data_IF_988583486269
#
_entry.id   IF_988583486269
#
_cell.length_a   1.000
_cell.length_b   1.000
_cell.length_c   1.000
_cell.angle_alpha   90.00
_cell.angle_beta   90.00
_cell.angle_gamma   90.00
#
_symmetry.space_group_name_H-M   'P 1'
#
loop_
_entity.id
_entity.type
_entity.pdbx_description
1 polymer ?
#
# COMPACT_ATOMS: atom_id res chain seq x y z
N UNK A 1 -17.93 1.50 10.05
CA UNK A 1 -17.86 0.58 9.00
C UNK A 1 -17.11 -0.80 9.12
N UNK A 2 -17.83 -1.54 7.76
CA UNK A 2 -17.06 -3.27 8.48
C UNK A 2 -15.94 -3.21 7.18
N UNK A 3 -15.04 -4.27 7.73
CA UNK A 3 -13.80 -4.52 7.19
C UNK A 3 -14.27 -5.08 6.02
N UNK A 4 -13.33 -4.78 4.60
CA UNK A 4 -13.50 -5.65 3.15
C UNK A 4 -12.81 -7.10 3.42
N UNK A 5 -13.37 -7.79 3.06
CA UNK A 5 -12.87 -9.38 3.19
C UNK A 5 -12.50 -9.83 1.67
N UNK A 6 -11.26 -10.37 1.28
CA UNK A 6 -11.21 -11.57 0.24
C UNK A 6 -11.26 -12.96 0.32
N UNK A 7 -11.23 -13.72 -0.40
CA UNK A 7 -10.83 -15.07 -0.20
C UNK A 7 -9.29 -15.58 -0.23
N UNK A 8 -8.59 -14.55 -1.66
CA UNK A 8 -7.26 -14.45 -1.53
C UNK A 8 -6.70 -13.62 -2.02
N UNK A 9 -5.29 -13.41 -2.40
CA UNK A 9 -4.36 -11.94 -3.02
C UNK A 9 -5.31 -11.66 -3.98
N UNK A 10 -5.43 -12.80 -5.08
CA UNK A 10 -6.00 -12.43 -6.61
C UNK A 10 -8.06 -11.61 -6.35
N UNK A 11 -8.39 -12.66 -5.46
CA UNK A 11 -9.84 -11.73 -5.35
C UNK A 11 -9.53 -10.09 -4.63
N UNK A 12 -8.52 -10.17 -3.90
CA UNK A 12 -8.26 -8.96 -2.86
C UNK A 12 -8.04 -7.63 -3.94
N UNK A 13 -7.43 -7.94 -5.32
CA UNK A 13 -6.86 -6.75 -5.83
C UNK A 13 -8.08 -6.03 -6.26
N UNK A 14 -9.19 -7.36 -6.68
CA UNK A 14 -10.75 -6.94 -7.47
C UNK A 14 -11.33 -6.01 -6.42
N UNK A 15 -11.70 -5.99 -5.22
CA UNK A 15 -11.81 -5.19 -4.15
C UNK A 15 -11.13 -4.10 -3.63
N UNK A 16 -9.86 -3.84 -4.58
CA UNK A 16 -9.35 -2.28 -4.19
C UNK A 16 -10.34 -1.37 -5.12
N UNK A 17 -10.36 -0.65 -4.06
CA UNK A 17 -10.74 0.89 -5.06
C UNK A 17 -9.80 1.31 -5.90
N UNK A 18 -10.96 1.56 -7.20
CA UNK A 18 -9.71 2.41 -8.16
C UNK A 18 -10.68 4.13 -8.21
N UNK A 19 -9.65 4.63 -7.71
CA UNK A 19 -10.19 5.75 -8.17
C UNK A 19 -9.60 6.63 -9.43
N UNK A 20 -10.58 6.22 -10.27
CA UNK A 20 -9.95 6.76 -12.27
C UNK A 20 -10.02 8.39 -12.42
N UNK A 21 -10.66 8.92 -11.35
CA UNK A 21 -10.86 10.39 -11.49
C UNK A 21 -10.31 11.18 -10.06
N UNK A 22 -9.07 10.65 -9.86
CA UNK A 22 -8.45 11.51 -8.88
C UNK A 22 -7.02 11.25 -8.40
N UNK A 23 -6.43 12.22 -8.22
CA UNK A 23 -4.50 11.46 -8.11
C UNK A 23 -4.19 10.77 -7.43
N UNK A 24 -3.69 9.49 -8.26
CA UNK A 24 -3.38 8.23 -7.33
C UNK A 24 -2.04 7.64 -8.21
N UNK A 25 -1.66 6.92 -7.33
CA UNK A 25 -0.41 6.03 -7.98
C UNK A 25 -0.44 4.58 -7.45
N UNK A 26 0.29 3.79 -8.04
CA UNK A 26 0.91 2.12 -7.46
C UNK A 26 2.21 2.18 -7.42
N UNK A 27 2.26 1.19 -6.44
CA UNK A 27 3.30 1.12 -5.88
C UNK A 27 3.79 -0.76 -6.21
N UNK A 28 4.74 -1.06 -7.01
CA UNK A 28 5.55 -2.56 -6.30
C UNK A 28 6.95 -2.48 -5.63
N UNK A 29 7.27 -3.31 -4.90
CA UNK A 29 8.21 -3.03 -3.92
C UNK A 29 8.90 -3.49 -4.73
N UNK A 30 10.40 -3.65 -5.31
CA UNK A 30 11.43 -3.77 -5.96
C UNK A 30 12.41 -3.94 -4.89
N UNK A 31 12.85 -4.96 -4.56
CA UNK A 31 13.89 -4.69 -3.83
C UNK A 31 14.83 -3.94 -2.90
N UNK A 32 13.52 -3.23 -2.05
CA UNK A 32 14.07 -2.21 -0.68
C UNK A 32 13.32 -2.20 0.52
N UNK A 33 14.11 -2.33 1.47
CA UNK A 33 13.28 -2.36 3.03
C UNK A 33 12.26 -1.65 2.58
N UNK A 34 11.08 -2.13 3.71
CA UNK A 34 9.35 -1.49 4.32
C UNK A 34 10.11 -1.27 5.43
N UNK A 35 9.40 0.06 6.30
CA UNK A 35 9.71 0.26 8.02
C UNK A 35 8.03 0.79 7.88
N UNK A 36 7.25 -0.26 8.55
CA UNK A 36 5.59 0.58 8.61
C UNK A 36 4.93 -0.16 9.61
N UNK A 37 4.26 0.65 10.22
CA UNK A 37 3.61 0.24 11.17
C UNK A 37 1.69 -0.32 10.97
N UNK A 38 1.87 -1.18 11.37
CA UNK A 38 0.55 -1.94 11.32
C UNK A 38 -0.48 -2.08 12.34
N UNK A 39 -1.53 -1.54 12.23
CA UNK A 39 -2.96 -1.37 13.48
C UNK A 39 -3.87 -2.61 12.58
N UNK A 40 -3.81 -3.43 13.64
CA UNK A 40 -5.15 -4.51 13.06
C UNK A 40 -6.30 -4.28 13.72
N UNK A 41 -7.63 -4.92 13.11
CA UNK A 41 -8.42 -4.42 13.55
C UNK A 41 -9.28 -5.05 15.07
N UNK A 42 -8.48 -5.77 15.56
CA UNK A 42 -8.62 -6.77 16.56
C UNK A 42 -7.95 -5.60 18.22
N UNK A 43 -7.10 -4.56 17.14
CA UNK A 43 -6.85 -3.43 18.30
C UNK A 43 -5.17 -3.69 18.63
N UNK A 44 -4.27 -4.64 18.00
CA UNK A 44 -3.07 -4.92 17.98
C UNK A 44 -2.24 -3.78 17.07
N UNK A 45 -1.05 -3.42 17.52
CA UNK A 45 -0.40 -2.40 17.28
C UNK A 45 0.97 -3.65 16.86
N UNK A 46 1.59 -3.38 15.42
CA UNK A 46 2.83 -3.85 15.16
C UNK A 46 3.81 -3.27 14.20
N UNK A 47 5.05 -3.23 15.02
CA UNK A 47 6.15 -2.67 13.48
C UNK A 47 6.74 -3.45 12.77
N UNK A 48 6.75 -3.16 11.72
CA UNK A 48 7.38 -3.98 10.56
C UNK A 48 9.06 -3.55 9.95
N UNK A 49 9.41 -4.68 10.16
CA UNK A 49 10.98 -4.04 9.47
C UNK A 49 11.60 -5.15 8.76
N UNK A 50 11.29 -4.74 7.49
CA UNK A 50 11.50 -6.25 6.69
C UNK A 50 11.75 -5.91 4.97
N UNK A 51 12.80 -6.85 4.46
CA UNK A 51 12.69 -6.84 3.21
C UNK A 51 11.79 -6.26 1.77
N UNK A 52 10.17 -6.45 2.22
CA UNK A 52 8.98 -6.67 1.88
C UNK A 52 8.08 -6.93 2.45
N UNK A 53 6.75 -6.32 2.40
CA UNK A 53 5.23 -7.08 3.11
C UNK A 53 4.25 -6.75 2.48
N UNK A 54 4.11 -7.47 1.22
CA UNK A 54 3.06 -7.92 0.52
C UNK A 54 1.89 -8.11 1.36
N UNK A 55 2.01 -9.22 2.53
CA UNK A 55 1.31 -9.69 3.19
C UNK A 55 1.73 -9.43 4.77
N UNK A 56 0.67 -9.52 5.23
CA UNK A 56 0.58 -9.18 7.01
C UNK A 56 -0.03 -9.87 7.78
N UNK A 57 0.36 -10.95 8.83
CA UNK A 57 0.10 -11.87 9.71
C UNK A 57 0.19 -10.71 10.89
N UNK A 58 -1.23 -10.73 11.87
CA UNK A 58 -1.06 -10.01 13.13
C UNK A 58 -0.52 -11.03 13.82
N UNK A 59 0.50 -10.94 14.72
CA UNK A 59 0.53 -11.91 15.64
C UNK A 59 -0.28 -12.23 16.99
N UNK A 60 -1.14 -11.24 16.93
CA UNK A 60 -2.33 -11.68 18.31
C UNK A 60 -3.67 -12.37 18.01
N UNK A 61 -4.09 -12.20 16.57
CA UNK A 61 -5.35 -12.86 16.30
C UNK A 61 -5.04 -13.63 15.11
N UNK A 62 -3.85 -13.54 14.53
CA UNK A 62 -4.00 -14.30 13.46
C UNK A 62 -4.18 -13.84 11.90
N UNK A 63 -5.04 -12.93 12.10
CA UNK A 63 -5.83 -12.11 11.06
C UNK A 63 -4.58 -11.85 9.82
N UNK A 64 -4.62 -12.43 8.14
CA UNK A 64 -3.95 -12.79 7.35
C UNK A 64 -4.50 -10.98 6.48
N UNK A 65 -3.42 -10.27 6.07
CA UNK A 65 -3.79 -8.72 5.33
C UNK A 65 -2.95 -8.92 4.28
N UNK A 66 -3.56 -8.72 2.88
CA UNK A 66 -3.06 -8.20 1.94
C UNK A 66 -2.44 -6.94 2.08
N UNK A 67 -1.75 -6.37 1.68
CA UNK A 67 -0.83 -4.99 1.59
C UNK A 67 -1.65 -4.67 0.16
N UNK A 68 -2.32 -3.28 -0.33
CA UNK A 68 -2.61 -3.11 -1.26
C UNK A 68 -1.33 -1.74 -1.58
N UNK A 69 -1.05 -2.00 -3.17
CA UNK A 69 0.23 -0.81 -4.00
C UNK A 69 -0.81 0.32 -4.13
N UNK A 70 -2.33 0.40 -3.68
CA UNK A 70 -2.61 2.10 -3.84
C UNK A 70 -1.94 3.16 -3.39
N UNK A 71 -1.65 3.93 -4.09
CA UNK A 71 -0.86 5.22 -3.13
C UNK A 71 -1.94 6.76 -3.31
N UNK A 72 -2.28 7.29 -2.36
CA UNK A 72 -3.00 8.79 -2.43
C UNK A 72 -2.32 9.91 -2.37
N UNK A 73 -2.42 10.45 -4.03
CA UNK A 73 -1.64 11.64 -3.74
C UNK A 73 -2.05 12.87 -3.79
N UNK A 74 -1.93 13.59 -2.70
CA UNK A 74 -2.38 15.16 -2.38
C UNK A 74 -1.51 16.22 -2.99
N UNK A 75 -1.95 16.69 -3.74
CA UNK A 75 -1.33 18.26 -4.29
C UNK A 75 -0.99 19.11 -3.11
N UNK A 76 0.43 19.72 -3.66
CA UNK A 76 1.30 20.71 -2.29
C UNK A 76 1.02 21.80 -3.21
N UNK A 77 0.57 23.00 -2.45
CA UNK A 77 0.68 24.52 -2.72
C UNK A 77 2.36 24.70 -2.87
N UNK A 78 3.41 24.18 -2.46
CA UNK A 78 5.23 24.26 -2.59
C UNK A 78 5.75 23.33 -2.54
N UNK A 79 6.83 22.91 -3.32
CA UNK A 79 7.52 22.28 -3.93
C UNK A 79 8.93 21.42 -2.89
N UNK A 80 8.60 20.64 -1.89
CA UNK A 80 9.68 20.15 -0.77
C UNK A 80 10.87 19.81 -2.07
N UNK A 81 11.80 19.58 -1.25
CA UNK A 81 13.40 19.48 -1.72
C UNK A 81 13.90 18.54 -2.24
N UNK A 82 13.17 17.54 -2.43
CA UNK A 82 13.40 16.06 -2.92
C UNK A 82 12.48 15.66 -4.17
N UNK A 83 11.50 16.09 -4.99
CA UNK A 83 10.92 15.49 -5.43
C UNK A 83 11.54 14.62 -6.72
N UNK A 84 10.57 13.61 -6.82
CA UNK A 84 11.36 12.34 -8.41
C UNK A 84 10.92 12.72 -9.63
N UNK A 85 11.74 13.09 -10.36
CA UNK A 85 10.96 13.08 -11.90
C UNK A 85 11.48 12.31 -12.71
N UNK A 86 10.35 11.45 -13.20
CA UNK A 86 11.07 10.52 -14.20
C UNK A 86 10.65 10.81 -15.57
N UNK A 87 11.81 11.07 -16.30
CA UNK A 87 11.76 11.60 -17.79
C UNK A 87 9.88 10.79 -18.47
N UNK A 88 9.43 11.41 -19.36
CA UNK A 88 8.63 10.34 -20.06
C UNK A 88 9.25 8.92 -20.61
N UNK A 89 8.15 8.27 -20.76
CA UNK A 89 8.60 6.65 -21.06
C UNK A 89 8.61 7.30 -22.92
N UNK A 90 9.57 7.48 -23.22
CA UNK A 90 9.39 7.11 -24.74
C UNK A 90 8.45 6.10 -24.90
N UNK A 91 7.63 6.21 -25.81
CA UNK A 91 6.79 5.47 -27.01
C UNK A 91 7.48 4.67 -27.38
N UNK A 92 8.19 2.94 -26.85
CA UNK A 92 8.66 2.03 -27.44
C UNK A 92 7.55 1.12 -28.43
#
# INVERSE_FOLDING_TARGET
>A
MENKKAKNSKAAWELQETYKDKPHGWVQWKGTDVCMDVYCKCGHHSHIDADFAYHVKCPSCGTVYMCNGHIELIELEEEPENCVITPELDEY
#
